data_IF_487999337806
#
_entry.id   IF_487999337806
#
_cell.length_a   1.000
_cell.length_b   1.000
_cell.length_c   1.000
_cell.angle_alpha   90.00
_cell.angle_beta   90.00
_cell.angle_gamma   90.00
#
_symmetry.space_group_name_H-M   'P 1'
#
loop_
_entity.id
_entity.type
_entity.pdbx_description
1 polymer ?
#
# COMPACT_ATOMS: atom_id res chain seq x y z
N UNK A 1 1.93 -11.13 10.28
CA UNK A 1 0.79 -10.42 10.14
C UNK A 1 0.14 -11.62 9.15
N UNK A 2 -1.13 -11.95 9.04
CA UNK A 2 -1.96 -12.60 8.10
C UNK A 2 -3.36 -12.41 7.94
N UNK A 3 -3.74 -11.92 7.00
CA UNK A 3 -5.04 -11.69 7.08
C UNK A 3 -6.19 -12.55 6.19
N UNK A 4 -7.30 -12.84 6.87
CA UNK A 4 -8.28 -13.93 5.82
C UNK A 4 -9.73 -13.33 5.24
N UNK A 5 -9.94 -13.07 4.49
CA UNK A 5 -11.14 -13.06 3.57
C UNK A 5 -12.06 -14.07 4.23
N UNK A 6 -13.53 -13.36 3.79
CA UNK A 6 -15.02 -14.07 4.36
C UNK A 6 -14.89 -15.09 3.13
N UNK A 7 -14.36 -14.65 1.84
CA UNK A 7 -13.77 -16.06 0.53
C UNK A 7 -12.79 -16.73 0.90
N UNK A 8 -11.89 -16.71 2.13
CA UNK A 8 -10.87 -17.57 2.60
C UNK A 8 -9.52 -17.32 2.11
N UNK A 9 -9.58 -15.85 1.04
CA UNK A 9 -8.15 -15.48 0.87
C UNK A 9 -7.10 -15.37 1.73
N UNK A 10 -5.86 -15.84 1.63
CA UNK A 10 -5.03 -15.36 2.42
C UNK A 10 -3.70 -14.50 2.54
N UNK A 11 -4.03 -13.39 3.11
CA UNK A 11 -3.17 -12.06 2.74
C UNK A 11 -2.28 -11.73 3.97
N UNK A 12 -1.12 -11.15 3.32
CA UNK A 12 0.18 -10.60 4.31
C UNK A 12 -0.54 -9.34 4.68
N UNK A 13 -1.17 -8.52 4.51
CA UNK A 13 -1.51 -7.29 4.88
C UNK A 13 -3.19 -7.22 4.12
N UNK A 14 -3.96 -6.56 4.73
CA UNK A 14 -5.17 -6.12 4.06
C UNK A 14 -5.43 -5.53 2.70
N UNK A 15 -4.39 -4.83 2.52
CA UNK A 15 -4.06 -3.83 1.15
C UNK A 15 -3.79 -4.95 0.03
N UNK A 16 -3.19 -6.44 0.33
CA UNK A 16 -1.81 -6.77 -0.53
C UNK A 16 -2.92 -7.29 -1.79
N UNK A 17 -4.44 -7.33 -2.04
CA UNK A 17 -4.57 -7.51 -3.20
C UNK A 17 -4.91 -6.98 -4.35
N UNK A 18 -4.29 -5.65 -4.21
CA UNK A 18 -4.14 -4.42 -5.15
C UNK A 18 -2.66 -4.91 -5.98
N UNK A 19 -1.81 -6.14 -5.44
CA UNK A 19 -0.40 -6.47 -5.90
C UNK A 19 -1.00 -6.92 -7.31
N UNK A 20 -0.28 -6.51 -8.27
CA UNK A 20 -0.67 -7.03 -9.83
C UNK A 20 0.43 -8.31 -9.65
N UNK A 21 -0.22 -9.29 -10.58
CA UNK A 21 0.60 -10.23 -11.07
C UNK A 21 0.86 -11.65 -9.69
N UNK A 22 0.57 -11.87 -8.97
CA UNK A 22 0.43 -13.03 -7.70
C UNK A 22 -0.93 -13.43 -7.72
N UNK A 23 -0.68 -14.52 -7.24
CA UNK A 23 -1.72 -15.31 -7.02
C UNK A 23 -2.33 -15.27 -5.53
N UNK A 24 -3.56 -15.84 -5.40
CA UNK A 24 -4.00 -15.36 -3.98
C UNK A 24 -4.37 -16.66 -3.33
N UNK A 25 -3.52 -17.44 -2.33
CA UNK A 25 -4.10 -18.38 -1.72
C UNK A 25 -4.98 -18.16 -0.84
N UNK A 26 -5.57 -19.49 -0.82
CA UNK A 26 -6.96 -19.69 -0.18
C UNK A 26 -7.07 -21.04 0.71
N UNK A 27 -7.89 -20.48 2.14
CA UNK A 27 -7.76 -21.76 3.30
C UNK A 27 -8.70 -22.71 2.95
N UNK A 28 -9.67 -22.93 1.76
CA UNK A 28 -9.98 -23.89 1.62
C UNK A 28 -9.21 -25.12 0.58
N UNK A 29 -8.86 -24.65 0.35
CA UNK A 29 -7.69 -25.16 -0.60
C UNK A 29 -6.29 -25.75 -0.22
N UNK A 30 -5.52 -24.77 0.68
CA UNK A 30 -4.28 -25.22 1.07
C UNK A 30 -4.16 -24.95 2.70
N UNK A 31 -3.21 -25.64 3.11
CA UNK A 31 -3.10 -25.64 4.99
C UNK A 31 -2.88 -24.05 4.70
N UNK A 32 -3.18 -23.44 6.26
CA UNK A 32 -2.26 -22.26 6.67
C UNK A 32 -0.55 -22.09 6.47
N UNK A 33 -0.08 -23.56 7.62
CA UNK A 33 1.52 -23.75 7.45
C UNK A 33 1.67 -23.31 5.85
N UNK A 34 1.34 -24.27 4.89
CA UNK A 34 1.87 -24.26 3.35
C UNK A 34 1.73 -22.96 2.92
N UNK A 35 0.77 -22.34 3.19
CA UNK A 35 0.17 -20.81 2.36
C UNK A 35 1.75 -19.79 3.27
N UNK A 36 1.74 -19.39 4.61
CA UNK A 36 2.48 -19.36 5.23
C UNK A 36 4.03 -18.92 4.49
N UNK A 37 4.50 -20.49 4.85
CA UNK A 37 5.90 -20.65 4.24
C UNK A 37 6.21 -20.91 2.69
N UNK A 38 5.24 -21.52 2.00
CA UNK A 38 5.80 -21.39 0.94
C UNK A 38 5.03 -20.66 -0.61
N UNK A 39 3.63 -19.62 -0.45
CA UNK A 39 3.13 -19.11 -1.37
C UNK A 39 3.82 -17.79 -1.75
N UNK A 40 3.86 -17.59 -2.84
CA UNK A 40 4.37 -16.27 -4.03
C UNK A 40 4.36 -15.01 -3.06
N UNK A 41 3.01 -14.98 -2.55
CA UNK A 41 2.58 -13.69 -2.53
C UNK A 41 3.18 -13.13 -0.84
N UNK A 42 3.36 -14.30 0.22
CA UNK A 42 4.12 -13.98 1.18
C UNK A 42 5.10 -13.93 1.34
N UNK A 43 6.01 -14.27 -0.11
CA UNK A 43 7.26 -14.55 0.17
C UNK A 43 8.21 -13.11 -0.96
N UNK A 44 7.15 -12.55 -2.03
CA UNK A 44 7.66 -11.89 -2.86
C UNK A 44 8.14 -10.38 -2.07
N UNK A 45 7.91 -10.40 -0.82
CA UNK A 45 8.73 -9.32 0.21
C UNK A 45 8.76 -9.65 1.02
N UNK A 46 9.23 -10.32 1.35
CA UNK A 46 9.88 -11.05 2.33
C UNK A 46 10.84 -11.32 2.80
N UNK A 47 11.97 -10.95 3.63
CA UNK A 47 13.30 -10.87 3.95
C UNK A 47 13.75 -9.49 3.24
N UNK A 48 15.00 -9.33 3.04
CA UNK A 48 15.68 -7.68 1.89
C UNK A 48 16.09 -8.03 1.30
N UNK A 49 16.41 -9.26 0.41
CA UNK A 49 16.77 -9.80 -1.22
C UNK A 49 15.83 -9.10 -2.07
N UNK A 50 14.57 -8.91 -2.43
CA UNK A 50 13.44 -8.14 -2.71
C UNK A 50 14.12 -6.51 -3.27
N UNK A 51 14.89 -5.75 -2.11
CA UNK A 51 14.71 -4.71 -2.21
C UNK A 51 16.08 -4.42 -2.88
N UNK A 52 15.14 -3.03 -3.73
CA UNK A 52 16.16 -2.23 -4.10
C UNK A 52 16.57 -1.06 -3.76
N UNK A 53 17.86 0.02 -4.32
CA UNK A 53 18.31 0.87 -4.02
C UNK A 53 16.77 2.31 -3.53
N UNK A 54 16.69 2.92 -2.53
CA UNK A 54 17.89 2.87 -1.23
C UNK A 54 18.08 2.15 -0.43
N UNK A 55 16.90 1.17 -0.64
CA UNK A 55 16.61 -0.39 0.56
C UNK A 55 17.91 -1.36 0.89
N UNK A 56 18.22 -1.21 -0.62
CA UNK A 56 18.97 -2.73 -0.62
C UNK A 56 20.23 -1.92 0.46
N UNK A 57 21.01 -0.77 0.49
CA UNK A 57 22.08 -0.64 1.07
C UNK A 57 21.94 0.13 2.47
N UNK A 58 20.61 0.41 2.64
CA UNK A 58 20.08 1.08 3.69
C UNK A 58 20.63 0.28 5.38
N UNK A 59 21.38 1.35 6.20
CA UNK A 59 21.56 0.63 7.71
C UNK A 59 20.17 -0.19 8.12
N UNK A 60 18.49 0.31 7.71
CA UNK A 60 17.52 0.63 8.60
C UNK A 60 16.94 -0.98 7.96
N UNK A 61 17.12 -1.21 7.07
CA UNK A 61 16.59 -2.30 6.12
C UNK A 61 16.08 -3.21 7.15
N UNK A 62 16.68 -4.14 7.61
CA UNK A 62 15.95 -4.98 8.93
C UNK A 62 15.24 -4.69 9.89
N UNK A 63 15.21 -3.09 10.08
CA UNK A 63 13.76 -2.64 11.01
C UNK A 63 12.58 -2.12 10.70
N UNK A 64 12.81 -1.61 9.37
CA UNK A 64 11.46 -1.37 8.70
C UNK A 64 10.80 -1.82 7.95
N UNK A 65 11.54 -3.13 7.09
CA UNK A 65 11.63 -3.64 6.06
C UNK A 65 11.41 -2.93 4.36
N UNK A 66 11.85 -1.84 4.41
CA UNK A 66 11.66 -0.60 3.12
C UNK A 66 10.08 -0.58 3.59
N UNK A 67 9.29 -0.25 4.35
CA UNK A 67 7.80 0.33 4.23
C UNK A 67 6.81 -0.29 4.15
N UNK A 68 6.13 0.37 3.48
CA UNK A 68 4.25 -0.10 3.24
C UNK A 68 4.87 -0.27 1.50
N UNK A 69 4.54 -1.98 0.98
CA UNK A 69 4.48 -1.99 -0.17
C UNK A 69 3.22 -1.75 -1.14
N UNK A 70 2.06 -1.56 0.02
CA UNK A 70 0.80 -0.88 -1.03
C UNK A 70 0.62 0.26 -1.22
N UNK A 71 1.62 1.13 -0.37
CA UNK A 71 1.47 2.42 -0.61
C UNK A 71 2.99 2.88 -1.92
N UNK A 72 4.05 1.90 -1.42
CA UNK A 72 4.94 1.70 -2.67
C UNK A 72 4.82 1.84 -4.32
N UNK A 73 3.56 0.97 -4.20
CA UNK A 73 2.68 0.44 -5.53
C UNK A 73 1.77 1.82 -5.90
N UNK A 74 0.99 2.45 -5.41
CA UNK A 74 -0.08 3.47 -5.69
C UNK A 74 0.82 4.98 -5.68
N UNK A 75 1.71 4.84 -5.11
CA UNK A 75 2.39 6.58 -5.07
C UNK A 75 3.49 6.04 -6.55
N UNK A 76 4.02 5.36 -6.53
CA UNK A 76 5.69 5.00 -7.37
C UNK A 76 5.14 4.66 -8.77
N UNK A 77 4.09 3.32 -8.65
CA UNK A 77 3.78 2.46 -9.81
C UNK A 77 4.59 0.98 -9.33
N UNK A 78 5.23 1.06 -8.32
CA UNK A 78 6.07 -0.30 -8.34
C UNK A 78 6.07 -0.73 -6.87
N UNK A 79 5.75 -1.73 -6.04
CA UNK A 79 5.73 -2.20 -4.95
C UNK A 79 7.22 -2.74 -4.53
N UNK A 80 7.73 -2.60 -5.33
CA UNK A 80 9.65 -3.16 -4.67
C UNK A 80 10.17 -1.52 -4.39
N UNK A 81 9.89 -0.41 -4.68
CA UNK A 81 10.04 0.78 -4.52
C UNK A 81 10.25 0.84 -3.08
N UNK A 82 11.12 1.91 -2.40
CA UNK A 82 11.17 2.59 -0.78
C UNK A 82 9.49 3.01 -0.76
N UNK A 83 9.57 3.17 0.06
CA UNK A 83 8.09 3.96 0.48
C UNK A 83 8.17 5.23 0.52
N UNK A 84 7.62 5.88 0.27
CA UNK A 84 8.06 7.29 -0.27
C UNK A 84 7.70 8.45 1.06
N UNK A 85 6.94 7.76 2.12
CA UNK A 85 7.22 8.13 3.44
C UNK A 85 8.61 8.11 3.64
N UNK A 86 9.52 7.63 3.72
CA UNK A 86 11.06 7.59 3.93
C UNK A 86 11.29 8.68 3.21
N UNK A 87 11.79 9.51 3.98
CA UNK A 87 12.87 10.98 3.04
C UNK A 87 13.93 10.21 2.34
N UNK A 88 14.43 8.78 2.48
CA UNK A 88 15.56 8.51 1.30
C UNK A 88 15.02 7.99 0.46
N UNK A 89 13.55 7.57 0.27
CA UNK A 89 12.72 7.35 -1.16
C UNK A 89 13.42 8.51 -2.62
N UNK A 90 13.49 8.19 -3.29
CA UNK A 90 13.47 9.44 -4.60
C UNK A 90 12.00 9.80 -4.68
N UNK A 91 11.16 9.03 -4.44
CA UNK A 91 9.47 9.85 -4.31
C UNK A 91 8.97 10.23 -3.12
N UNK A 92 9.86 10.95 -2.35
CA UNK A 92 9.05 11.38 -1.15
C UNK A 92 8.90 12.62 -1.36
N UNK A 93 8.83 13.15 -2.64
CA UNK A 93 8.65 14.78 -2.82
C UNK A 93 7.05 14.63 -2.78
N UNK A 94 6.05 13.34 -3.76
CA UNK A 94 5.04 13.12 -3.96
C UNK A 94 4.02 13.06 -2.53
N UNK A 95 5.00 12.40 -1.27
CA UNK A 95 4.22 12.75 -0.09
C UNK A 95 3.90 14.17 0.41
N UNK A 96 4.90 14.72 -0.06
CA UNK A 96 5.40 16.39 0.74
C UNK A 96 4.32 17.13 0.20
N UNK A 97 4.24 17.05 -1.07
CA UNK A 97 3.04 17.77 -2.13
C UNK A 97 1.70 17.39 -1.58
N UNK A 98 1.22 16.21 -1.02
CA UNK A 98 0.09 15.75 -0.66
C UNK A 98 -0.42 16.17 1.19
N UNK A 99 0.85 16.23 1.72
CA UNK A 99 0.82 16.79 2.93
C UNK A 99 0.89 18.23 2.79
N UNK A 100 1.66 19.19 1.97
CA UNK A 100 1.37 20.96 1.93
C UNK A 100 0.06 21.11 1.47
N UNK A 101 -0.25 20.22 0.50
CA UNK A 101 -2.20 20.45 0.14
C UNK A 101 -2.81 20.39 1.27
N UNK A 102 -2.54 19.41 1.91
CA UNK A 102 -3.57 19.23 3.29
C UNK A 102 -3.63 20.15 4.26
N UNK A 103 -2.25 20.92 4.49
CA UNK A 103 -1.88 21.73 5.39
C UNK A 103 -2.53 22.95 5.62
N UNK A 104 -3.16 23.34 4.27
CA UNK A 104 -3.72 24.39 3.42
C UNK A 104 -4.59 25.09 4.53
N UNK A 105 -4.62 26.45 4.81
CA UNK A 105 -5.53 26.59 6.38
C UNK A 105 -6.60 26.65 5.63
N UNK A 106 -8.07 26.42 6.40
CA UNK A 106 -9.23 26.73 6.05
C UNK A 106 -9.54 28.08 5.30
N UNK A 107 -10.46 28.35 4.73
CA UNK A 107 -10.66 29.55 4.11
C UNK A 107 -11.77 30.17 3.70
N UNK A 108 -12.61 30.98 4.70
CA UNK A 108 -14.25 30.83 5.06
C UNK A 108 -14.39 31.66 3.92
N UNK A 109 -13.61 32.40 3.17
CA UNK A 109 -14.27 33.15 1.64
C UNK A 109 -14.13 32.22 0.57
N UNK A 110 -13.52 30.86 0.74
CA UNK A 110 -13.73 30.00 -0.35
C UNK A 110 -14.72 28.57 -0.32
N UNK A 111 -16.11 29.31 -0.25
CA UNK A 111 -17.03 28.42 -0.12
C UNK A 111 -16.98 26.88 -1.19
N UNK A 112 -16.94 25.89 -0.45
CA UNK A 112 -16.99 24.59 -1.11
C UNK A 112 -18.00 24.32 -0.75
N UNK A 113 -19.30 23.29 -1.71
CA UNK A 113 -20.15 23.50 -1.31
C UNK A 113 -20.37 22.11 -0.43
N UNK A 114 -21.04 21.67 0.71
CA UNK A 114 -21.28 20.43 1.21
C UNK A 114 -21.92 19.63 0.81
N UNK A 115 -21.36 18.32 -0.27
CA UNK A 115 -22.32 17.88 -1.03
C UNK A 115 -22.24 16.49 0.08
N UNK A 116 -23.77 16.13 0.60
CA UNK A 116 -23.83 15.43 0.80
C UNK A 116 -24.26 14.24 0.13
N UNK A 117 -23.53 13.33 0.12
CA UNK A 117 -23.16 11.72 -0.72
C UNK A 117 -24.59 10.46 -0.25
N UNK A 118 -25.26 10.03 -1.12
CA UNK A 118 -26.19 9.33 -0.59
C UNK A 118 -25.90 7.84 -2.13
N UNK A 119 -26.93 7.06 -1.84
CA UNK A 119 -26.60 5.87 -3.02
C UNK A 119 -26.99 6.32 -4.15
N UNK A 120 -27.85 7.08 -4.21
CA UNK A 120 -28.17 7.74 -6.30
C UNK A 120 -27.25 9.08 -6.29
N UNK A 121 -26.14 10.03 -5.57
CA UNK A 121 -25.23 10.45 -6.26
C UNK A 121 -24.25 9.79 -6.04
N UNK A 122 -23.50 9.01 -5.36
CA UNK A 122 -21.92 9.20 -4.61
C UNK A 122 -20.99 8.66 -6.00
N UNK A 123 -21.86 7.85 -7.05
CA UNK A 123 -20.96 7.86 -8.26
C UNK A 123 -20.31 9.27 -9.32
N UNK A 124 -21.63 10.03 -8.49
CA UNK A 124 -21.00 11.50 -9.37
C UNK A 124 -20.24 12.58 -8.94
N UNK A 125 -19.26 12.27 -7.89
CA UNK A 125 -18.92 12.83 -7.07
C UNK A 125 -17.47 12.02 -6.89
N UNK A 126 -16.80 11.48 -8.07
CA UNK A 126 -15.29 10.88 -8.45
C UNK A 126 -14.58 11.96 -9.51
N UNK A 127 -14.38 13.14 -8.52
CA UNK A 127 -13.33 13.33 -9.07
C UNK A 127 -12.12 12.97 -9.66
N UNK A 128 -11.56 13.42 -10.70
CA UNK A 128 -10.76 12.25 -11.60
C UNK A 128 -9.28 12.91 -10.92
#
# INVERSE_FOLDING_TARGET
MMNVTPEGDVLPCHAAKMIPGVAFPNVRKQALDEIWHSSELFNKFRGTEWMVEPCASCPEKEQDLGGCRCQALMLTGDAANADPVCSLSPHHDKVRSITEKAQRPFNPEEPVPLLFRNMKNAKQFHTE
#
